data_IF_019944491584
#
_entry.id   IF_019944491584
#
_cell.length_a   1.000
_cell.length_b   1.000
_cell.length_c   1.000
_cell.angle_alpha   90.00
_cell.angle_beta   90.00
_cell.angle_gamma   90.00
#
_symmetry.space_group_name_H-M   'P 1'
#
loop_
_entity.id
_entity.type
_entity.pdbx_description
1 polymer ?
#
# COMPACT_ATOMS: atom_id res chain seq x y z
N UNK A 1 -2.10 7.08 -2.70
CA UNK A 1 -2.06 5.44 -2.15
C UNK A 1 -0.60 5.14 -3.00
N UNK A 2 0.48 3.97 -2.59
CA UNK A 2 1.50 3.44 -2.85
C UNK A 2 1.69 2.19 -2.80
N UNK A 3 2.25 1.78 -3.16
CA UNK A 3 2.74 -0.32 -3.54
C UNK A 3 4.40 0.05 -3.24
N UNK A 4 4.87 -0.64 -1.83
CA UNK A 4 5.97 -0.94 -1.53
C UNK A 4 6.64 -2.27 -1.93
N UNK A 5 7.13 -2.20 -2.69
CA UNK A 5 7.16 -3.91 -3.34
C UNK A 5 9.14 -4.26 -3.36
N UNK A 6 9.29 -5.58 -4.06
CA UNK A 6 10.75 -5.62 -4.02
C UNK A 6 11.02 -6.22 -2.75
N UNK A 7 10.22 -6.74 -1.60
CA UNK A 7 10.27 -6.96 -0.32
C UNK A 7 11.02 -8.41 0.01
N UNK A 8 11.82 -8.91 0.88
CA UNK A 8 11.95 -9.90 1.06
C UNK A 8 10.35 -10.83 1.70
N UNK A 9 10.48 -11.64 1.22
CA UNK A 9 9.05 -12.76 1.85
C UNK A 9 9.26 -12.84 3.19
N UNK A 10 8.36 -12.54 3.75
CA UNK A 10 8.09 -12.08 5.40
C UNK A 10 6.65 -12.86 5.94
N UNK A 11 7.27 -13.64 7.18
CA UNK A 11 6.15 -14.17 8.27
C UNK A 11 5.18 -15.25 7.65
N UNK A 12 4.85 -15.88 7.75
CA UNK A 12 3.70 -17.41 7.54
C UNK A 12 2.82 -17.30 6.33
N UNK A 13 2.68 -16.07 5.67
CA UNK A 13 1.94 -15.41 4.63
C UNK A 13 3.25 -15.62 3.53
N UNK A 14 4.27 -15.28 3.50
CA UNK A 14 5.06 -15.49 2.91
C UNK A 14 5.33 -13.42 2.03
N UNK A 15 4.71 -12.24 2.37
CA UNK A 15 4.02 -11.09 2.14
C UNK A 15 5.43 -10.86 1.69
N UNK A 16 5.50 -10.09 0.58
CA UNK A 16 7.00 -9.76 -0.22
C UNK A 16 6.50 -7.46 -0.60
N UNK A 17 5.22 -7.56 -0.38
CA UNK A 17 5.15 -5.92 -0.71
C UNK A 17 4.11 -5.08 0.48
N UNK A 18 4.32 -3.74 0.62
CA UNK A 18 3.17 -3.24 1.48
C UNK A 18 2.39 -2.17 0.66
N UNK A 19 0.98 -2.50 0.76
CA UNK A 19 0.31 -1.40 0.14
C UNK A 19 0.02 -0.46 1.12
N UNK A 20 0.45 1.18 1.01
CA UNK A 20 0.69 2.34 1.87
C UNK A 20 -0.72 3.20 1.66
N UNK A 21 -1.93 3.36 2.05
CA UNK A 21 -3.00 4.23 1.83
C UNK A 21 -2.68 5.55 3.26
N UNK A 22 -2.57 6.95 2.75
CA UNK A 22 -2.91 7.69 3.48
C UNK A 22 -3.91 8.62 3.52
N UNK A 23 -4.49 9.04 4.48
CA UNK A 23 -5.92 9.28 4.55
C UNK A 23 -5.80 10.65 4.96
N UNK A 24 -6.15 11.82 4.01
CA UNK A 24 -5.45 13.53 3.82
C UNK A 24 -6.02 13.78 5.34
N UNK A 25 -7.19 13.74 5.56
CA UNK A 25 -7.78 14.73 6.50
C UNK A 25 -7.18 14.21 8.25
N UNK A 26 -6.93 13.03 8.02
CA UNK A 26 -6.21 12.84 9.45
C UNK A 26 -5.10 12.13 9.72
N UNK A 27 -4.58 12.49 8.25
CA UNK A 27 -3.12 12.57 8.05
C UNK A 27 -2.18 11.10 8.40
N UNK A 28 -3.54 10.17 8.49
CA UNK A 28 -3.24 8.74 9.15
C UNK A 28 -2.75 7.91 8.23
N UNK A 29 -1.40 7.10 7.92
CA UNK A 29 -1.28 6.07 7.25
C UNK A 29 -1.89 4.92 7.82
N UNK A 30 -2.44 3.81 6.75
CA UNK A 30 -2.78 2.58 6.39
C UNK A 30 -1.61 1.26 6.02
N UNK A 31 -1.22 0.71 6.50
CA UNK A 31 -0.66 -0.06 5.89
C UNK A 31 -1.08 -1.61 6.31
N UNK A 32 -1.42 -1.73 4.62
CA UNK A 32 -1.81 -3.34 4.57
C UNK A 32 -0.74 -4.27 3.89
N UNK A 33 -0.08 -5.38 4.44
CA UNK A 33 0.65 -6.45 3.89
C UNK A 33 -0.06 -7.25 2.53
N UNK A 34 0.76 -7.57 1.89
CA UNK A 34 0.17 -7.93 0.32
C UNK A 34 1.80 -8.25 -0.56
N UNK A 35 0.87 -9.25 -1.47
CA UNK A 35 1.75 -9.57 -2.46
C UNK A 35 1.83 -8.77 -4.04
N UNK A 36 2.75 -8.67 -4.21
CA UNK A 36 3.47 -8.00 -5.43
C UNK A 36 2.48 -7.97 -6.90
N UNK A 37 2.27 -9.16 -7.02
CA UNK A 37 1.64 -9.86 -8.43
C UNK A 37 -0.14 -9.77 -7.68
N UNK A 38 -0.72 -8.92 -7.05
CA UNK A 38 -2.10 -8.91 -6.36
C UNK A 38 -2.23 -8.34 -7.86
N UNK A 39 -4.07 -8.76 -8.12
CA UNK A 39 -4.29 -8.10 -9.21
C UNK A 39 -5.30 -6.94 -8.76
N UNK A 40 -6.04 -6.05 -9.45
CA UNK A 40 -6.78 -4.87 -9.34
C UNK A 40 -7.96 -5.45 -8.58
N UNK A 41 -8.73 -6.43 -8.35
CA UNK A 41 -9.37 -7.17 -7.71
C UNK A 41 -9.00 -7.06 -6.26
N UNK A 42 -7.89 -8.08 -6.03
CA UNK A 42 -7.11 -8.01 -4.96
C UNK A 42 -6.95 -6.58 -3.85
N UNK A 43 -6.20 -5.61 -4.84
CA UNK A 43 -6.22 -4.39 -4.08
C UNK A 43 -7.53 -3.27 -3.59
N UNK A 44 -8.44 -3.83 -4.38
CA UNK A 44 -9.48 -3.01 -4.17
C UNK A 44 -10.23 -3.64 -3.11
N UNK A 45 -10.04 -5.28 -2.87
CA UNK A 45 -10.79 -6.08 -1.81
C UNK A 45 -10.14 -5.13 -0.36
N UNK A 46 -8.38 -5.47 -0.69
CA UNK A 46 -7.91 -4.49 0.81
C UNK A 46 -8.10 -3.41 1.14
N UNK A 47 -8.16 -2.26 -0.16
CA UNK A 47 -8.62 -0.70 0.35
C UNK A 47 -10.11 -0.81 0.49
N UNK A 48 -11.15 -1.19 0.39
CA UNK A 48 -12.84 -1.42 1.17
C UNK A 48 -12.35 -1.74 2.18
N UNK A 49 -11.50 -2.98 2.70
CA UNK A 49 -11.80 -3.55 4.00
C UNK A 49 -11.06 -2.75 4.50
N UNK A 50 -10.02 -2.19 4.39
CA UNK A 50 -9.02 -1.37 5.17
C UNK A 50 -9.54 0.40 5.68
N UNK A 51 -10.18 0.94 4.14
CA UNK A 51 -10.87 2.06 4.10
C UNK A 51 -11.83 2.32 4.84
N UNK A 52 -12.71 1.40 4.45
CA UNK A 52 -14.22 1.57 4.81
C UNK A 52 -14.16 1.40 6.75
N UNK A 53 -12.92 0.18 7.06
CA UNK A 53 -13.24 0.35 8.50
C UNK A 53 -12.68 1.48 9.37
N UNK A 54 -11.31 2.29 8.67
CA UNK A 54 -11.16 3.30 9.28
C UNK A 54 -11.80 4.39 9.30
N UNK A 55 -12.38 5.07 7.99
CA UNK A 55 -12.59 6.08 7.57
C UNK A 55 -14.42 6.30 7.51
N UNK A 56 -14.55 5.38 7.76
CA UNK A 56 -16.48 4.67 6.54
C UNK A 56 -16.10 4.98 5.27
N UNK A 57 -17.26 5.89 4.29
CA UNK A 57 -17.53 5.64 3.05
C UNK A 57 -16.25 6.85 2.80
N UNK A 58 -15.22 6.41 1.65
CA UNK A 58 -14.04 7.51 1.45
C UNK A 58 -15.24 8.32 0.67
N UNK A 59 -14.69 9.99 0.09
CA UNK A 59 -15.27 10.24 -0.75
C UNK A 59 -14.30 10.16 -2.36
N UNK A 60 -12.91 10.28 -2.10
CA UNK A 60 -12.02 10.30 -3.32
C UNK A 60 -10.88 9.57 -3.28
N UNK A 61 -10.59 8.71 -4.48
CA UNK A 61 -9.27 8.21 -3.75
C UNK A 61 -8.27 8.43 -5.13
N UNK A 62 -7.22 8.76 -4.24
CA UNK A 62 -5.85 9.10 -5.21
C UNK A 62 -4.98 8.49 -5.34
N UNK A 63 -4.47 8.05 -6.41
CA UNK A 63 -3.49 6.72 -6.98
C UNK A 63 -2.85 7.52 -7.97
N UNK A 64 -1.39 6.82 -8.21
CA UNK A 64 -0.60 6.82 -9.41
C UNK A 64 -1.30 6.32 -10.40
N UNK A 65 -0.63 6.12 -11.81
CA UNK A 65 -1.18 5.52 -12.99
C UNK A 65 -1.06 4.30 -13.03
N UNK A 66 -1.12 3.08 -12.04
CA UNK A 66 -0.64 2.02 -11.92
C UNK A 66 -1.90 1.28 -12.33
N UNK A 67 -1.53 -0.41 -13.47
CA UNK A 67 -2.64 -0.61 -14.16
C UNK A 67 -3.57 -1.09 -12.85
N UNK A 68 -3.17 -1.86 -11.70
CA UNK A 68 -3.79 -2.24 -10.72
C UNK A 68 -5.14 -1.17 -10.24
N UNK A 69 -5.12 -0.11 -10.74
CA UNK A 69 -5.98 1.09 -10.20
C UNK A 69 -6.59 1.75 -11.69
N UNK A 70 -6.40 1.38 -12.75
CA UNK A 70 -6.58 2.11 -14.06
C UNK A 70 -7.79 1.18 -14.77
N UNK A 71 -8.01 -0.23 -13.73
CA UNK A 71 -8.68 -0.96 -14.42
C UNK A 71 -10.39 -0.69 -13.93
N UNK A 72 -10.96 -1.53 -15.53
CA UNK A 72 -12.48 -0.47 -15.10
C UNK A 72 -13.16 -0.65 -13.90
N UNK A 73 -12.41 -2.24 -13.42
CA UNK A 73 -13.26 -2.58 -11.88
C UNK A 73 -13.07 -1.05 -11.01
N UNK A 74 -12.42 -0.16 -11.21
CA UNK A 74 -11.94 0.70 -10.19
C UNK A 74 -13.58 1.97 -10.76
N UNK A 75 -13.56 2.07 -12.02
CA UNK A 75 -14.58 3.18 -12.44
C UNK A 75 -16.07 1.92 -12.03
N UNK A 76 -16.17 1.56 -12.32
CA UNK A 76 -17.37 0.62 -11.44
C UNK A 76 -17.43 0.45 -9.91
N UNK A 77 -17.03 0.17 -8.92
CA UNK A 77 -16.71 0.69 -7.74
C UNK A 77 -16.87 1.95 -7.25
N UNK A 78 -16.33 3.33 -8.22
CA UNK A 78 -16.56 4.56 -7.99
C UNK A 78 -18.07 4.99 -7.95
N UNK A 79 -18.54 4.81 -9.36
CA UNK A 79 -20.16 4.62 -9.66
C UNK A 79 -20.97 3.79 -8.44
N UNK A 80 -20.69 2.68 -8.02
CA UNK A 80 -21.51 2.17 -6.88
C UNK A 80 -21.78 3.12 -5.63
N UNK A 81 -20.06 3.44 -5.64
CA UNK A 81 -20.06 3.51 -4.09
C UNK A 81 -20.58 5.53 -4.07
N UNK A 82 -20.92 6.35 -5.09
CA UNK A 82 -20.74 7.69 -5.33
C UNK A 82 -19.40 8.40 -5.47
N UNK A 83 -18.40 8.05 -5.62
CA UNK A 83 -17.13 8.66 -5.19
C UNK A 83 -16.30 8.62 -6.07
N UNK A 84 -15.55 9.43 -6.38
CA UNK A 84 -14.69 10.03 -7.16
C UNK A 84 -12.98 8.99 -7.60
N UNK A 85 -12.92 8.60 -8.66
CA UNK A 85 -10.79 8.06 -8.07
C UNK A 85 -10.21 9.34 -9.21
N UNK A 86 -9.19 9.70 -8.65
CA UNK A 86 -8.23 10.80 -9.21
C UNK A 86 -7.22 10.64 -9.58
N UNK A 87 -6.61 10.31 -10.57
CA UNK A 87 -4.99 10.13 -11.00
C UNK A 87 -4.24 11.27 -10.56
N UNK A 88 -3.20 10.97 -9.85
CA UNK A 88 -2.31 11.93 -9.59
C UNK A 88 -1.38 12.31 -10.69
N UNK A 89 -1.61 13.74 -11.05
CA UNK A 89 -0.46 14.27 -12.23
C UNK A 89 0.68 14.31 -12.05
N UNK A 90 1.73 13.79 -12.19
CA UNK A 90 3.48 13.80 -11.78
C UNK A 90 3.77 15.12 -11.44
N UNK A 91 3.36 15.96 -11.03
CA UNK A 91 3.34 17.80 -11.09
C UNK A 91 2.02 18.49 -10.40
N UNK A 92 1.23 18.35 -8.80
CA UNK A 92 0.41 18.78 -8.33
C UNK A 92 0.56 18.94 -6.56
N UNK A 93 1.76 19.95 -6.73
CA UNK A 93 2.79 20.01 -5.32
C UNK A 93 1.56 20.76 -3.93
N UNK A 94 0.75 21.55 -4.37
CA UNK A 94 0.16 22.13 -3.43
C UNK A 94 -0.92 21.87 -2.40
N UNK A 95 -1.75 20.55 -2.48
CA UNK A 95 -2.32 19.82 -2.00
C UNK A 95 -2.00 18.42 -1.22
N UNK A 96 -1.25 17.58 -2.17
CA UNK A 96 -1.14 16.33 -2.43
C UNK A 96 0.45 16.25 -1.96
N UNK A 97 1.17 17.14 -1.76
CA UNK A 97 2.34 17.03 -1.60
C UNK A 97 2.80 16.72 0.09
N UNK A 98 1.77 16.55 1.10
CA UNK A 98 2.08 16.26 1.92
C UNK A 98 1.55 15.11 2.28
N UNK A 99 0.80 14.37 1.73
CA UNK A 99 0.45 12.78 1.55
C UNK A 99 1.25 12.30 1.33
N UNK A 100 1.88 12.82 -0.83
CA UNK A 100 3.25 12.08 -1.22
C UNK A 100 4.61 12.27 -0.53
N UNK A 101 5.05 13.43 0.29
CA UNK A 101 6.14 12.92 1.18
C UNK A 101 5.85 11.87 2.61
N UNK A 102 4.49 11.94 3.09
CA UNK A 102 4.20 10.91 3.67
C UNK A 102 4.59 9.68 3.55
N UNK A 103 4.08 9.24 2.59
CA UNK A 103 4.12 8.38 1.48
C UNK A 103 5.63 7.93 1.60
N UNK A 104 6.22 8.68 0.86
CA UNK A 104 7.84 8.81 0.60
C UNK A 104 8.72 8.23 2.05
N UNK A 105 8.27 8.91 3.19
CA UNK A 105 8.97 8.91 3.92
C UNK A 105 8.57 7.43 4.95
N UNK A 106 7.45 7.06 4.58
CA UNK A 106 7.01 5.76 5.14
C UNK A 106 7.12 4.54 4.60
N UNK A 107 7.61 4.82 3.08
CA UNK A 107 8.23 3.58 2.02
C UNK A 107 9.51 3.54 2.45
N UNK A 108 10.67 4.64 2.57
CA UNK A 108 11.72 4.88 3.10
C UNK A 108 12.03 3.47 4.10
N UNK A 109 11.38 4.08 5.41
CA UNK A 109 11.20 3.53 6.64
C UNK A 109 10.78 2.04 6.43
N UNK A 110 10.25 1.44 5.88
CA UNK A 110 9.82 0.01 5.45
C UNK A 110 10.94 -0.36 4.69
N UNK A 111 11.54 0.10 3.83
CA UNK A 111 12.36 -0.51 3.17
C UNK A 111 13.85 -0.53 3.99
N UNK A 112 14.05 0.09 5.13
CA UNK A 112 15.14 0.67 5.89
C UNK A 112 14.92 -0.78 6.97
N UNK A 113 13.74 -0.78 7.51
CA UNK A 113 13.61 -1.76 8.24
C UNK A 113 13.57 -3.15 8.08
N UNK A 114 12.96 -3.62 6.66
CA UNK A 114 13.25 -4.41 6.28
C UNK A 114 14.46 -4.85 5.64
N UNK A 115 15.37 -4.30 5.38
CA UNK A 115 17.21 -4.52 5.23
C UNK A 115 17.48 -4.61 6.59
N UNK A 116 17.45 -4.09 7.65
CA UNK A 116 17.67 -4.05 8.83
C UNK A 116 17.88 -5.67 9.50
N UNK A 117 16.22 -5.68 9.25
CA UNK A 117 15.53 -7.17 9.87
C UNK A 117 16.64 -8.39 9.17
N UNK A 118 16.57 -8.33 7.88
CA UNK A 118 17.68 -9.40 6.88
C UNK A 118 18.87 -9.06 7.73
N UNK A 119 19.81 -8.23 7.71
CA UNK A 119 20.97 -8.07 8.07
C UNK A 119 20.99 -9.05 9.43
N UNK A 120 20.02 -8.79 10.51
CA UNK A 120 20.38 -9.16 11.79
C UNK A 120 20.11 -10.94 11.72
N UNK A 121 18.65 -11.43 10.97
CA UNK A 121 18.87 -12.82 10.39
C UNK A 121 19.88 -13.75 9.48
N UNK A 122 21.18 -12.57 8.93
CA UNK A 122 22.17 -13.08 8.36
C UNK A 122 23.47 -13.16 9.94
N UNK A 123 23.37 -11.94 10.42
CA UNK A 123 23.91 -12.01 11.40
C UNK A 123 23.82 -13.01 12.52
N UNK A 124 22.69 -13.36 13.04
CA UNK A 124 22.45 -13.98 13.96
C UNK A 124 22.66 -15.58 13.90
N UNK A 125 23.12 -15.85 12.68
CA UNK A 125 23.47 -17.04 12.36
C UNK A 125 22.47 -18.45 13.02
N UNK A 126 20.78 -18.56 12.85
CA UNK A 126 19.59 -18.80 13.46
C UNK A 126 19.67 -19.19 12.06
N UNK A 127 20.13 -19.92 11.04
CA UNK A 127 19.27 -20.89 10.24
C UNK A 127 18.23 -21.92 11.59
N UNK A 128 17.26 -21.73 11.78
CA UNK A 128 16.27 -22.78 12.39
C UNK A 128 15.63 -23.00 11.02
N UNK A 129 15.92 -24.56 10.93
CA UNK A 129 15.67 -25.81 11.06
C UNK A 129 14.29 -25.83 10.53
N UNK A 130 14.19 -26.98 9.48
CA UNK A 130 13.08 -28.21 9.43
C UNK A 130 11.57 -27.84 9.27
N UNK A 131 11.55 -27.87 8.33
CA UNK A 131 10.70 -28.07 7.48
C UNK A 131 10.13 -29.58 8.17
N UNK A 132 8.97 -29.93 8.70
CA UNK A 132 7.88 -30.72 8.87
C UNK A 132 6.50 -30.74 9.24
#
# INVERSE_FOLDING_TARGET
>A
MDWVTALSPGGDRSYNAYLVLVVRDSKTPIFSPCHKDYTAIDTAIIILNKLISHTGLFQTIISDRDPRFTSALWTNLHNLFGTKLSFSTAYRPQTDGLAETMIQNLEDMIRRFCAYVLELKESDGFTHCGVH
#
